data_IF_774106675147
#
_entry.id   IF_774106675147
#
_cell.length_a   1.000
_cell.length_b   1.000
_cell.length_c   1.000
_cell.angle_alpha   90.00
_cell.angle_beta   90.00
_cell.angle_gamma   90.00
#
_symmetry.space_group_name_H-M   'P 1'
#
loop_
_entity.id
_entity.type
_entity.pdbx_description
1 polymer ?
#
# COMPACT_ATOMS: atom_id res chain seq x y z
N UNK A 1 18.74 -18.72 2.95
CA UNK A 1 17.28 -19.08 3.92
C UNK A 1 16.36 -19.45 2.53
N UNK A 2 15.02 -19.76 3.56
CA UNK A 2 14.42 -20.08 2.87
C UNK A 2 12.97 -19.52 2.17
N UNK A 3 13.43 -19.77 0.86
CA UNK A 3 12.50 -19.03 -0.67
C UNK A 3 11.34 -19.77 -0.51
N UNK A 4 10.32 -20.43 0.42
CA UNK A 4 9.13 -20.41 0.68
C UNK A 4 8.38 -19.44 1.69
N UNK A 5 8.59 -19.04 1.92
CA UNK A 5 8.24 -17.71 2.74
C UNK A 5 8.00 -16.50 1.28
N UNK A 6 8.39 -16.23 0.99
CA UNK A 6 8.23 -14.96 -0.18
C UNK A 6 7.64 -15.61 -1.03
N UNK A 7 6.16 -15.19 -1.60
CA UNK A 7 5.35 -15.81 -2.77
C UNK A 7 4.72 -15.04 -3.72
N UNK A 8 4.42 -15.14 -5.05
CA UNK A 8 3.58 -14.62 -5.66
C UNK A 8 2.47 -15.90 -6.05
N UNK A 9 1.65 -15.62 -6.09
CA UNK A 9 0.16 -16.86 -6.80
C UNK A 9 -0.87 -16.12 -7.08
N UNK A 10 -1.81 -16.53 -8.15
CA UNK A 10 -3.27 -16.14 -8.63
C UNK A 10 -4.15 -16.21 -7.15
N UNK A 11 -5.00 -15.33 -7.04
CA UNK A 11 -5.50 -14.97 -5.88
C UNK A 11 -6.27 -16.55 -5.13
N UNK A 12 -6.05 -17.34 -4.44
CA UNK A 12 -6.68 -18.38 -4.09
C UNK A 12 -8.12 -18.49 -3.86
N UNK A 13 -9.26 -18.96 -4.04
CA UNK A 13 -10.39 -19.41 -4.07
C UNK A 13 -11.17 -19.02 -2.36
N UNK A 14 -10.48 -19.00 -1.60
CA UNK A 14 -10.63 -18.51 -0.08
C UNK A 14 -10.53 -17.65 0.08
N UNK A 15 -9.19 -16.81 -0.13
CA UNK A 15 -8.80 -15.51 -0.52
C UNK A 15 -9.93 -14.50 -0.93
N UNK A 16 -10.36 -15.17 -2.42
CA UNK A 16 -11.18 -14.06 -3.26
C UNK A 16 -12.73 -13.97 -2.48
N UNK A 17 -12.82 -15.11 -2.04
CA UNK A 17 -14.02 -15.31 -1.29
C UNK A 17 -14.20 -13.97 -0.20
N UNK A 18 -13.32 -13.87 0.24
CA UNK A 18 -12.93 -12.42 1.72
C UNK A 18 -12.86 -11.35 0.97
N UNK A 19 -12.50 -11.55 0.25
CA UNK A 19 -12.29 -10.44 -0.74
C UNK A 19 -14.33 -9.71 -2.02
N UNK A 20 -14.85 -10.32 -1.90
CA UNK A 20 -15.75 -10.29 -2.46
C UNK A 20 -16.75 -9.58 -2.05
N UNK A 21 -17.23 -8.24 -2.57
CA UNK A 21 -18.34 -7.48 -1.79
C UNK A 21 -18.00 -6.23 -0.77
N UNK A 22 -16.15 -6.51 -0.90
CA UNK A 22 -15.54 -5.91 0.32
C UNK A 22 -14.54 -4.91 -0.51
N UNK A 23 -12.66 -5.65 -0.47
CA UNK A 23 -12.65 -4.95 -1.33
C UNK A 23 -12.26 -5.25 -2.60
N UNK A 24 -13.02 -6.72 -3.47
CA UNK A 24 -13.72 -6.53 -5.06
C UNK A 24 -14.72 -6.47 -5.21
N UNK A 25 -15.36 -5.52 -5.52
CA UNK A 25 -16.85 -5.15 -5.36
C UNK A 25 -17.43 -5.24 -6.45
N UNK A 26 -18.81 -5.30 -6.68
CA UNK A 26 -19.52 -5.79 -7.94
C UNK A 26 -19.01 -5.20 -9.36
N UNK A 27 -18.71 -3.96 -9.11
CA UNK A 27 -18.39 -2.83 -9.97
C UNK A 27 -16.85 -2.91 -10.53
N UNK A 28 -15.98 -3.72 -9.93
CA UNK A 28 -14.65 -3.19 -9.75
C UNK A 28 -14.26 -3.95 -11.50
N UNK A 29 -13.46 -2.51 -12.07
CA UNK A 29 -12.81 -2.91 -13.13
C UNK A 29 -11.61 -3.67 -13.76
N UNK A 30 -11.07 -4.30 -12.63
CA UNK A 30 -9.97 -4.56 -12.80
C UNK A 30 -10.29 -6.63 -12.74
N UNK A 31 -9.95 -7.23 -13.53
CA UNK A 31 -10.39 -8.42 -13.30
C UNK A 31 -9.57 -9.21 -12.47
N UNK A 32 -9.77 -10.50 -11.79
CA UNK A 32 -9.15 -10.92 -10.61
C UNK A 32 -8.05 -11.49 -11.16
N UNK A 33 -7.94 -12.33 -12.71
CA UNK A 33 -6.72 -12.68 -13.19
C UNK A 33 -5.80 -12.21 -13.26
N UNK A 34 -6.00 -10.62 -13.20
CA UNK A 34 -4.78 -9.50 -13.45
C UNK A 34 -4.27 -9.05 -11.88
N UNK A 35 -4.79 -10.04 -11.03
CA UNK A 35 -4.07 -9.48 -9.90
C UNK A 35 -3.47 -10.15 -8.88
N UNK A 36 -2.54 -10.46 -8.19
CA UNK A 36 -1.56 -11.34 -7.32
C UNK A 36 -1.64 -11.17 -5.95
N UNK A 37 -1.62 -12.40 -5.29
CA UNK A 37 -2.08 -12.85 -3.85
C UNK A 37 -0.30 -13.15 -3.39
N UNK A 38 0.17 -12.17 -3.22
CA UNK A 38 1.39 -12.07 -2.03
C UNK A 38 1.73 -12.19 -0.75
N UNK A 39 2.67 -13.17 -0.79
CA UNK A 39 2.65 -13.48 1.00
C UNK A 39 4.40 -13.08 1.35
N UNK A 40 4.16 -12.35 1.86
CA UNK A 40 5.40 -11.80 2.58
C UNK A 40 5.86 -11.86 3.55
N UNK A 41 7.40 -11.89 4.18
CA UNK A 41 7.82 -11.68 5.76
C UNK A 41 8.43 -9.88 6.00
N UNK A 42 8.25 -9.92 7.05
CA UNK A 42 8.22 -8.61 7.46
C UNK A 42 8.89 -8.48 9.00
N UNK A 43 9.89 -7.18 9.66
CA UNK A 43 10.17 -7.52 10.95
C UNK A 43 8.57 -6.82 11.94
N UNK A 44 7.97 -7.49 12.33
CA UNK A 44 7.34 -5.99 13.53
C UNK A 44 7.84 -5.50 14.22
N UNK A 45 6.78 -4.62 15.13
CA UNK A 45 7.60 -3.77 15.89
C UNK A 45 7.63 -4.75 17.15
N UNK A 46 7.39 -5.88 17.57
CA UNK A 46 8.10 -6.37 18.79
C UNK A 46 9.45 -7.39 17.85
N UNK A 47 9.91 -6.84 17.18
CA UNK A 47 11.56 -7.25 16.35
C UNK A 47 11.42 -8.59 16.50
N UNK A 48 10.30 -9.31 15.66
CA UNK A 48 9.69 -10.92 15.55
C UNK A 48 9.71 -10.42 13.66
N UNK A 49 9.82 -11.42 13.27
CA UNK A 49 9.18 -11.95 11.59
C UNK A 49 7.89 -12.54 11.83
N UNK A 50 7.56 -11.97 10.97
CA UNK A 50 5.59 -11.77 10.65
C UNK A 50 5.44 -12.29 9.26
N UNK A 51 4.33 -12.70 9.06
CA UNK A 51 4.05 -13.55 7.67
C UNK A 51 2.77 -12.50 7.06
N UNK A 52 3.17 -11.30 6.40
CA UNK A 52 2.05 -10.54 5.74
C UNK A 52 1.16 -11.53 4.35
N UNK A 53 -0.04 -10.39 4.85
CA UNK A 53 -0.52 -10.81 3.09
C UNK A 53 -0.86 -9.27 2.32
N UNK A 54 -0.78 -9.40 0.89
CA UNK A 54 -0.66 -8.23 -0.26
C UNK A 54 -1.78 -9.03 -1.08
N UNK A 55 -3.06 -7.94 -2.08
CA UNK A 55 -2.94 -8.46 -3.30
C UNK A 55 -2.60 -6.76 -4.06
N UNK A 56 -1.95 -7.43 -5.11
CA UNK A 56 -1.21 -6.48 -6.17
C UNK A 56 -1.11 -6.36 -7.75
N UNK A 57 -1.39 -5.95 -8.48
CA UNK A 57 -1.62 -6.16 -9.89
C UNK A 57 -0.52 -6.86 -10.25
N UNK A 58 -0.69 -8.00 -11.56
CA UNK A 58 0.56 -8.53 -11.58
C UNK A 58 1.68 -7.97 -12.67
N UNK A 59 1.21 -6.77 -13.03
CA UNK A 59 2.38 -5.80 -13.49
C UNK A 59 3.37 -5.77 -12.21
N UNK A 60 2.89 -5.13 -10.85
CA UNK A 60 3.83 -4.76 -10.04
C UNK A 60 4.09 -5.85 -9.45
N UNK A 61 3.60 -7.21 -9.61
CA UNK A 61 3.67 -7.73 -8.05
C UNK A 61 5.39 -8.40 -8.19
N UNK A 62 6.29 -8.56 -9.05
CA UNK A 62 7.71 -8.90 -9.06
C UNK A 62 8.45 -8.04 -8.18
N UNK A 63 8.06 -6.67 -8.82
CA UNK A 63 8.67 -5.43 -8.03
C UNK A 63 8.48 -5.41 -6.60
N UNK A 64 7.37 -5.61 -5.87
CA UNK A 64 6.31 -5.52 -5.04
C UNK A 64 6.88 -6.57 -3.84
N UNK A 65 7.47 -7.74 -4.56
CA UNK A 65 7.95 -8.84 -3.83
C UNK A 65 9.13 -8.62 -3.25
N UNK A 66 10.19 -8.30 -3.94
CA UNK A 66 11.61 -7.87 -4.26
C UNK A 66 11.70 -6.52 -3.28
N UNK A 67 10.73 -5.62 -3.23
CA UNK A 67 10.51 -4.08 -2.02
C UNK A 67 10.96 -4.97 -0.73
N UNK A 68 9.99 -5.99 -0.55
CA UNK A 68 9.41 -6.31 1.06
C UNK A 68 10.82 -7.73 1.21
N UNK A 69 11.05 -8.06 0.11
CA UNK A 69 12.56 -8.88 0.95
C UNK A 69 13.79 -7.90 1.53
N UNK A 70 14.03 -7.28 0.14
CA UNK A 70 15.07 -5.59 0.28
C UNK A 70 14.76 -5.16 1.66
N UNK A 71 13.58 -5.00 2.26
CA UNK A 71 13.16 -4.46 3.86
C UNK A 71 13.36 -5.25 4.74
N UNK A 72 12.83 -6.37 4.39
CA UNK A 72 13.03 -8.06 5.61
C UNK A 72 14.43 -8.00 5.67
N UNK A 73 14.94 -8.14 4.63
CA UNK A 73 16.18 -8.53 4.99
C UNK A 73 17.72 -7.13 5.75
N UNK A 74 17.03 -5.91 5.76
CA UNK A 74 17.32 -4.64 6.17
C UNK A 74 16.61 -4.88 7.28
N UNK A 75 16.10 -6.01 8.34
CA UNK A 75 15.28 -5.69 9.23
C UNK A 75 14.56 -3.99 9.52
N UNK A 76 14.31 -3.37 8.32
CA UNK A 76 13.17 -2.59 8.00
C UNK A 76 11.73 -3.10 8.72
N UNK A 77 11.18 -2.26 10.26
CA UNK A 77 9.71 -2.40 11.11
C UNK A 77 8.90 -2.48 10.41
N UNK A 78 7.94 -2.44 10.09
CA UNK A 78 6.54 -3.08 9.53
C UNK A 78 5.33 -3.50 10.72
N UNK A 79 4.53 -2.88 10.96
CA UNK A 79 3.71 -3.30 12.33
C UNK A 79 2.84 -4.62 11.74
N UNK A 80 2.06 -4.49 10.76
CA UNK A 80 1.28 -5.09 10.25
C UNK A 80 1.19 -5.12 8.40
N UNK A 81 0.94 -6.41 7.69
CA UNK A 81 0.60 -6.41 6.51
C UNK A 81 -0.32 -7.42 5.99
N UNK A 82 -1.41 -6.76 6.49
CA UNK A 82 -2.98 -7.39 6.72
C UNK A 82 -3.71 -7.01 4.80
N UNK A 83 -4.71 -8.02 4.72
CA UNK A 83 -5.71 -7.71 3.63
C UNK A 83 -6.34 -6.41 4.48
N UNK A 84 -6.71 -5.47 3.38
CA UNK A 84 -7.92 -4.35 3.93
C UNK A 84 -8.85 -5.18 3.60
N UNK A 85 -9.82 -6.30 3.83
CA UNK A 85 -10.84 -7.29 3.76
C UNK A 85 -10.83 -7.69 5.37
N UNK A 86 -9.84 -7.70 6.07
CA UNK A 86 -9.88 -7.68 7.64
C UNK A 86 -10.55 -6.81 8.24
N UNK A 87 -10.75 -5.80 7.36
CA UNK A 87 -11.24 -4.42 8.10
C UNK A 87 -12.41 -4.39 6.93
N UNK A 88 -12.82 -4.79 6.77
CA UNK A 88 -14.29 -5.03 5.75
C UNK A 88 -14.20 -3.92 4.76
N UNK A 89 -12.97 -3.79 4.57
CA UNK A 89 -12.50 -2.93 3.05
C UNK A 89 -12.83 -1.16 3.48
N UNK A 90 -12.49 -1.15 5.21
CA UNK A 90 -12.52 0.45 5.69
C UNK A 90 -11.42 1.17 5.93
N UNK A 91 -10.91 1.61 5.25
CA UNK A 91 -9.32 2.40 5.00
C UNK A 91 -9.28 2.98 6.50
N UNK A 92 -10.05 3.95 6.79
CA UNK A 92 -9.61 4.45 8.24
C UNK A 92 -9.79 3.58 9.51
N UNK A 93 -10.66 2.40 9.09
CA UNK A 93 -10.00 1.35 10.35
C UNK A 93 -8.56 0.92 10.25
N UNK A 94 -8.69 0.51 9.07
CA UNK A 94 -6.62 -0.14 8.25
C UNK A 94 -5.55 1.01 8.90
N UNK A 95 -6.08 1.98 8.50
CA UNK A 95 -5.11 3.01 8.71
C UNK A 95 -4.92 3.18 10.61
N UNK A 96 -6.23 3.31 11.27
CA UNK A 96 -6.37 3.55 12.45
C UNK A 96 -5.17 2.17 13.19
N UNK A 97 -5.50 1.21 12.67
CA UNK A 97 -4.57 0.21 13.31
C UNK A 97 -3.07 0.19 12.79
N UNK A 98 -2.61 0.97 11.80
CA UNK A 98 -1.39 0.87 10.96
C UNK A 98 -0.77 -0.43 10.36
N UNK A 99 -2.13 -0.83 9.66
CA UNK A 99 -1.54 -1.72 8.76
C UNK A 99 -1.26 -0.77 7.23
N UNK A 100 -0.59 -2.43 6.77
CA UNK A 100 0.16 -1.72 5.62
C UNK A 100 -0.85 -2.40 4.51
N UNK A 101 -1.36 -2.24 3.47
CA UNK A 101 -2.02 -2.67 2.65
C UNK A 101 -2.02 -2.24 1.38
N UNK A 102 -2.79 -2.58 0.33
CA UNK A 102 -2.47 -2.77 -1.33
C UNK A 102 -4.02 -2.44 -2.00
N UNK A 103 -4.34 -3.77 -2.35
CA UNK A 103 -5.44 -3.84 -3.17
C UNK A 103 -6.90 -3.13 -2.68
N UNK A 104 -7.55 -1.95 -2.78
CA UNK A 104 -9.06 -2.20 -2.36
C UNK A 104 -9.63 -1.08 -3.57
N UNK A 105 -10.40 -1.79 -3.93
CA UNK A 105 -11.27 -0.99 -5.20
C UNK A 105 -11.93 -0.02 -4.65
N UNK A 106 -11.75 1.58 -4.92
CA UNK A 106 -12.14 2.48 -4.16
C UNK A 106 -12.06 3.95 -4.52
N UNK A 107 -12.64 4.83 -4.49
CA UNK A 107 -12.64 6.65 -5.23
C UNK A 107 -11.21 6.93 -3.76
N UNK A 108 -10.42 7.68 -4.72
CA UNK A 108 -9.80 8.92 -3.84
C UNK A 108 -10.68 9.67 -3.03
N UNK A 109 -10.18 9.78 -1.40
CA UNK A 109 -10.86 10.61 -0.53
C UNK A 109 -11.23 11.92 -1.18
N UNK A 110 -12.97 12.76 -1.40
CA UNK A 110 -13.45 13.63 -1.53
C UNK A 110 -13.15 13.72 -3.01
N UNK A 111 -13.10 13.09 -3.74
CA UNK A 111 -13.03 12.58 -5.56
C UNK A 111 -14.32 11.79 -6.39
N UNK A 112 -13.64 11.66 -7.57
CA UNK A 112 -14.77 10.87 -8.43
C UNK A 112 -13.68 10.13 -9.32
N UNK A 113 -12.36 10.51 -8.81
CA UNK A 113 -11.01 10.17 -9.29
C UNK A 113 -10.87 8.34 -8.82
N UNK A 114 -11.01 7.25 -9.32
CA UNK A 114 -10.18 5.68 -8.69
C UNK A 114 -9.36 6.31 -8.08
N UNK A 115 -8.95 5.51 -6.83
CA UNK A 115 -7.27 5.28 -6.63
C UNK A 115 -6.48 4.60 -7.50
N UNK A 116 -5.54 4.51 -7.25
CA UNK A 116 -4.50 3.62 -7.29
C UNK A 116 -4.89 2.28 -6.90
N UNK A 117 -4.96 2.07 -5.69
CA UNK A 117 -5.37 1.35 -4.91
C UNK A 117 -6.63 0.34 -5.73
N UNK A 118 -7.47 0.98 -6.32
CA UNK A 118 -8.49 0.44 -7.09
C UNK A 118 -7.81 -0.29 -7.95
N UNK A 119 -6.62 -0.07 -8.88
CA UNK A 119 -6.30 -1.07 -9.82
C UNK A 119 -5.09 -1.61 -9.49
N UNK A 120 -4.49 -1.33 -7.90
CA UNK A 120 -3.78 -2.64 -7.50
C UNK A 120 -2.32 -1.84 -7.62
N UNK A 121 -1.92 -0.95 -8.13
CA UNK A 121 -0.95 -0.43 -8.41
C UNK A 121 -0.34 0.63 -7.31
N UNK A 122 -0.51 0.20 -6.26
CA UNK A 122 0.24 1.24 -5.18
C UNK A 122 -0.11 0.30 -3.88
N UNK A 123 0.58 0.54 -3.05
CA UNK A 123 0.97 -0.37 -1.52
C UNK A 123 1.26 1.52 -0.72
N UNK A 124 0.95 1.33 0.48
CA UNK A 124 0.75 1.90 1.83
C UNK A 124 1.24 1.18 2.93
N UNK A 125 2.13 1.95 3.56
CA UNK A 125 3.48 1.44 4.45
C UNK A 125 3.24 2.40 5.40
N UNK A 126 2.90 1.27 7.09
CA UNK A 126 2.85 2.09 8.84
C UNK A 126 2.15 3.21 8.42
N UNK A 127 0.62 2.94 7.90
CA UNK A 127 0.08 3.92 7.76
C UNK A 127 -0.50 4.71 9.05
N UNK A 128 -0.54 4.42 10.43
CA UNK A 128 -1.03 5.53 11.38
C UNK A 128 0.27 6.79 11.44
N UNK A 129 1.39 6.05 10.78
CA UNK A 129 2.83 6.86 11.58
C UNK A 129 3.10 7.86 10.44
N UNK A 130 2.43 7.49 9.10
CA UNK A 130 2.43 8.42 7.83
C UNK A 130 1.37 8.34 7.02
N UNK A 131 0.50 9.56 7.82
CA UNK A 131 -1.03 9.94 7.63
C UNK A 131 -0.33 10.26 5.80
N UNK A 132 -2.34 10.29 5.38
CA UNK A 132 -2.64 11.36 4.28
C UNK A 132 -3.39 12.35 4.98
N UNK A 133 -2.54 13.74 4.47
CA UNK A 133 -3.35 14.92 4.59
C UNK A 133 -3.28 15.75 3.44
N UNK A 134 -5.17 16.48 3.79
CA UNK A 134 -5.31 17.03 2.65
C UNK A 134 -6.12 18.14 3.08
N UNK A 135 -6.04 19.00 2.19
CA UNK A 135 -7.08 20.99 2.59
C UNK A 135 -8.33 20.28 1.65
N UNK A 136 -9.28 20.14 1.83
CA UNK A 136 -10.66 20.36 1.66
C UNK A 136 -11.62 21.19 2.09
N UNK A 137 -12.03 22.63 0.98
CA UNK A 137 -12.96 23.50 1.95
C UNK A 137 -12.08 24.66 2.93
N UNK A 138 -10.41 24.65 2.64
CA UNK A 138 -10.38 25.24 3.50
C UNK A 138 -10.09 24.47 5.16
N UNK A 139 -10.44 23.42 5.05
CA UNK A 139 -10.35 22.53 6.19
C UNK A 139 -9.54 21.43 6.25
N UNK A 140 -8.23 21.21 7.24
CA UNK A 140 -7.33 20.08 7.25
C UNK A 140 -7.98 18.94 7.05
N UNK A 141 -7.72 17.60 6.45
CA UNK A 141 -8.36 16.65 6.79
C UNK A 141 -6.98 15.77 6.91
N UNK A 142 -6.99 14.85 7.92
CA UNK A 142 -5.75 13.66 8.22
C UNK A 142 -6.85 12.22 8.62
N UNK A 143 -6.12 11.76 7.77
CA UNK A 143 -6.38 10.12 7.79
C UNK A 143 -5.08 9.27 8.05
N UNK A 144 -5.53 8.10 8.50
CA UNK A 144 -6.26 7.97 9.65
C UNK A 144 -6.86 9.21 11.23
N UNK A 145 -8.02 9.78 11.39
CA UNK A 145 -7.70 10.92 12.02
C UNK A 145 -6.81 10.39 13.79
N UNK A 146 -6.56 9.60 13.91
CA UNK A 146 -5.66 9.33 15.48
C UNK A 146 -4.21 9.44 15.00
N UNK A 147 -3.89 10.23 13.55
CA UNK A 147 -2.73 10.17 12.86
C UNK A 147 -2.47 11.68 13.05
N UNK A 148 -3.22 12.75 13.84
CA UNK A 148 -2.68 14.22 13.62
C UNK A 148 -1.08 14.35 14.57
N UNK A 149 -0.99 13.17 15.35
CA UNK A 149 0.45 13.93 16.18
C UNK A 149 1.30 13.75 15.41
N UNK A 150 1.44 12.51 13.80
CA UNK A 150 2.65 12.31 12.96
C UNK A 150 2.35 13.14 11.57
N UNK A 151 1.56 14.37 11.73
CA UNK A 151 1.57 15.48 10.48
C UNK A 151 3.01 16.32 10.64
N UNK A 152 2.92 16.54 11.58
CA UNK A 152 4.13 17.55 11.82
C UNK A 152 5.59 16.69 11.30
N UNK A 153 5.99 17.09 10.24
CA UNK A 153 7.06 16.13 9.79
C UNK A 153 8.35 16.65 9.41
N UNK A 154 8.47 17.86 10.49
CA UNK A 154 10.13 18.57 10.95
C UNK A 154 10.52 18.68 12.02
N UNK A 155 9.45 17.38 13.47
CA UNK A 155 10.20 16.96 14.19
C UNK A 155 10.41 14.95 13.98
N UNK A 156 11.54 14.53 14.85
CA UNK A 156 11.82 13.47 14.57
C UNK A 156 11.09 12.20 15.31
N UNK A 157 10.49 11.34 14.62
CA UNK A 157 9.90 10.14 15.34
C UNK A 157 9.76 8.84 14.82
N UNK A 158 9.54 7.38 15.43
CA UNK A 158 9.97 6.20 14.56
C UNK A 158 8.73 5.93 13.55
N UNK A 159 9.48 5.26 12.92
CA UNK A 159 8.94 4.67 11.76
C UNK A 159 8.41 5.64 10.69
N UNK A 160 9.03 6.97 10.48
CA UNK A 160 8.60 8.15 9.51
C UNK A 160 9.23 7.74 8.63
N UNK A 161 8.01 7.92 7.74
CA UNK A 161 8.51 7.88 6.14
C UNK A 161 9.25 9.53 5.38
N UNK A 162 10.63 9.25 4.74
CA UNK A 162 11.33 10.64 3.95
C UNK A 162 12.13 10.33 3.34
N UNK A 163 12.76 11.29 2.77
CA UNK A 163 13.84 10.76 1.70
C UNK A 163 14.66 10.36 2.01
N UNK A 164 15.27 10.42 3.29
CA UNK A 164 16.82 9.56 3.47
C UNK A 164 15.54 8.11 4.40
N UNK A 165 14.54 7.83 4.17
CA UNK A 165 13.88 6.82 4.80
C UNK A 165 14.14 5.58 3.69
N UNK A 166 14.98 4.43 4.51
CA UNK A 166 14.51 3.03 3.41
C UNK A 166 13.66 2.37 2.72
N UNK A 167 12.29 2.77 2.88
CA UNK A 167 11.31 2.30 2.29
C UNK A 167 11.20 3.28 1.02
N UNK A 168 11.53 5.07 1.53
CA UNK A 168 11.20 5.41 0.23
C UNK A 168 12.26 5.23 -0.95
N UNK A 169 13.48 4.71 -0.83
CA UNK A 169 14.94 4.68 -1.25
C UNK A 169 14.40 3.32 -2.37
N UNK A 170 13.94 2.32 -1.48
CA UNK A 170 13.52 1.04 -1.96
C UNK A 170 12.09 0.90 -3.23
N UNK A 171 11.46 1.72 -2.71
CA UNK A 171 10.00 1.77 -3.68
C UNK A 171 10.21 2.96 -4.61
N UNK A 172 11.33 4.06 -4.73
CA UNK A 172 11.77 4.63 -5.70
C UNK A 172 12.94 3.90 -6.88
N UNK A 173 13.60 3.70 -6.01
CA UNK A 173 14.64 2.22 -7.25
C UNK A 173 13.76 1.60 -7.82
N UNK A 174 12.30 1.07 -7.80
CA UNK A 174 11.73 0.19 -8.61
C UNK A 174 10.38 0.80 -9.24
N UNK A 175 11.18 2.36 -9.36
CA UNK A 175 9.79 3.10 -10.43
C UNK A 175 8.81 3.83 -9.32
N UNK A 176 8.48 3.78 -8.10
CA UNK A 176 7.00 3.71 -7.58
C UNK A 176 7.67 5.32 -7.19
N UNK A 177 6.38 6.09 -7.74
CA UNK A 177 6.42 7.60 -6.89
C UNK A 177 5.67 7.65 -5.52
N UNK A 178 6.37 8.68 -4.64
CA UNK A 178 5.24 8.56 -3.34
C UNK A 178 4.70 9.68 -2.93
N UNK A 179 3.88 9.45 -2.14
CA UNK A 179 2.41 10.65 -1.87
C UNK A 179 2.74 11.58 -1.20
N UNK A 180 4.33 11.47 -0.75
CA UNK A 180 4.74 12.54 0.17
C UNK A 180 5.15 13.74 -0.70
N UNK A 181 5.71 13.51 -1.87
CA UNK A 181 6.30 14.94 -2.82
C UNK A 181 4.79 15.42 -3.49
N UNK A 182 3.59 14.88 -3.29
CA UNK A 182 2.35 15.57 -4.04
C UNK A 182 2.53 16.94 -3.60
N UNK A 183 2.27 18.15 -4.58
CA UNK A 183 1.82 19.32 -3.67
C UNK A 183 0.56 19.59 -3.10
N UNK A 184 -0.55 18.86 -3.64
CA UNK A 184 -2.03 19.85 -3.37
C UNK A 184 -2.22 18.50 -2.53
N UNK A 185 -1.96 17.45 -1.98
CA UNK A 185 -1.95 16.62 -0.55
C UNK A 185 -0.61 16.27 -0.44
N UNK A 186 -0.12 15.31 0.73
CA UNK A 186 0.42 15.36 1.44
C UNK A 186 0.35 13.45 1.97
N UNK A 187 0.52 12.27 0.92
CA UNK A 187 0.46 10.50 1.19
C UNK A 187 1.70 9.91 1.95
N UNK A 188 2.18 10.28 2.99
CA UNK A 188 3.29 10.02 3.60
C UNK A 188 3.45 8.44 3.24
N UNK A 189 1.95 7.49 3.63
CA UNK A 189 2.30 6.00 3.77
C UNK A 189 2.48 5.40 1.96
N UNK A 190 1.75 6.81 1.27
CA UNK A 190 1.90 5.75 -0.53
C UNK A 190 2.77 5.56 -1.28
N UNK A 191 3.24 4.70 -1.68
CA UNK A 191 3.62 4.59 -3.04
C UNK A 191 2.53 3.77 -4.04
N UNK A 192 2.99 4.71 -5.49
CA UNK A 192 2.50 3.92 -6.36
C UNK A 192 2.92 4.17 -7.78
N UNK A 193 2.34 3.68 -8.63
CA UNK A 193 3.24 3.21 -10.18
C UNK A 193 2.67 4.73 -10.78
N UNK A 194 3.63 5.50 -11.86
CA UNK A 194 3.23 6.59 -12.64
C UNK A 194 2.10 6.50 -13.63
N UNK A 195 1.79 7.57 -13.86
CA UNK A 195 0.38 7.03 -14.84
C UNK A 195 1.08 6.65 -16.26
N UNK A 196 2.46 7.61 -16.90
CA UNK A 196 2.62 7.58 -18.07
C UNK A 196 3.81 5.57 -17.99
N UNK A 197 4.18 4.90 -16.86
CA UNK A 197 4.28 3.88 -16.67
C UNK A 197 3.22 2.64 -17.15
N UNK A 198 1.82 3.10 -16.67
CA UNK A 198 0.94 2.38 -16.98
C UNK A 198 0.16 2.87 -17.97
N UNK A 199 0.42 3.84 -19.30
CA UNK A 199 0.11 3.65 -20.23
C UNK A 199 1.30 3.02 -20.99
N UNK A 200 2.52 2.79 -20.99
CA UNK A 200 3.22 1.98 -21.85
C UNK A 200 3.26 0.74 -21.47
N UNK A 201 2.76 0.35 -20.28
CA UNK A 201 2.73 -1.52 -20.36
C UNK A 201 1.35 -1.09 -20.92
N UNK A 202 0.22 -0.66 -20.93
CA UNK A 202 -1.13 -1.45 -21.42
C UNK A 202 -0.41 -1.33 -23.23
N UNK A 203 0.00 -0.39 -23.61
CA UNK A 203 0.54 -0.54 -24.87
C UNK A 203 1.30 -1.85 -25.71
N UNK A 204 2.14 -1.97 -25.06
CA UNK A 204 3.46 -3.38 -25.04
C UNK A 204 2.65 -4.33 -25.36
N UNK A 205 0.94 -4.50 -25.11
CA UNK A 205 0.82 -6.05 -25.27
C UNK A 205 -0.43 -5.82 -26.68
N UNK A 206 -0.60 -5.47 -27.51
CA UNK A 206 -0.82 -5.81 -28.54
C UNK A 206 -0.20 -6.26 -29.78
#
# INVERSE_FOLDING_TARGET
MNTQQFTISPIPDDIFAKMQGKSFKDNCTVPREDLRYLKVLHVGFDGKTHTGELVVNRLIADDVLDIFKQLYEAGYEIEKIRLIDEYDADDEKSMSDNNSSAFNFRYISYSTKLSKHALGLAVDINTLYNPYVKYVDGRRNVEPANAEKYTDRSIEFPHKIDHDDLCYKVFAEHGFEWGGDWEHAKDYQHFEMPDEWIEKSSCGKM
#
